data_IF_112165975150
#
_entry.id   IF_112165975150
#
_cell.length_a   1.000
_cell.length_b   1.000
_cell.length_c   1.000
_cell.angle_alpha   90.00
_cell.angle_beta   90.00
_cell.angle_gamma   90.00
#
_symmetry.space_group_name_H-M   'P 1'
#
loop_
_entity.id
_entity.type
_entity.pdbx_description
1 polymer ?
#
# COMPACT_ATOMS: atom_id res chain seq x y z
N UNK A 1 -25.89 10.67 5.87
CA UNK A 1 -25.76 10.84 6.29
C UNK A 1 -24.06 10.86 6.11
N UNK A 2 -23.90 12.44 7.25
CA UNK A 2 -22.33 13.18 6.92
C UNK A 2 -21.29 12.32 7.02
N UNK A 3 -21.30 11.18 7.80
CA UNK A 3 -19.41 10.51 8.28
C UNK A 3 -19.90 9.76 6.51
N UNK A 4 -20.61 8.94 5.94
CA UNK A 4 -19.90 8.35 4.53
C UNK A 4 -19.43 9.28 3.80
N UNK A 5 -19.81 10.39 3.02
CA UNK A 5 -19.31 11.56 2.71
C UNK A 5 -17.66 12.03 3.23
N UNK A 6 -17.71 12.02 4.39
CA UNK A 6 -15.89 12.32 4.85
C UNK A 6 -15.50 11.18 5.00
N UNK A 7 -15.78 9.99 5.04
CA UNK A 7 -15.03 8.84 4.71
C UNK A 7 -14.63 8.30 3.67
N UNK A 8 -15.58 8.76 2.19
CA UNK A 8 -15.05 8.97 1.49
C UNK A 8 -13.75 9.44 0.46
N UNK A 9 -14.96 10.65 0.58
CA UNK A 9 -13.14 12.01 0.08
C UNK A 9 -12.02 10.97 1.42
N UNK A 10 -11.88 11.17 2.74
CA UNK A 10 -10.68 10.69 3.19
C UNK A 10 -9.99 9.77 2.43
N UNK A 11 -10.83 8.92 2.17
CA UNK A 11 -9.82 7.71 1.68
C UNK A 11 -9.84 7.57 -0.17
N UNK A 12 -10.64 8.54 -1.03
CA UNK A 12 -10.01 8.38 -2.14
C UNK A 12 -9.46 9.65 -2.59
N UNK A 13 -9.27 10.95 -2.06
CA UNK A 13 -8.99 11.86 -2.24
C UNK A 13 -7.64 12.26 -1.51
N UNK A 14 -7.52 11.48 -0.61
CA UNK A 14 -6.53 12.12 0.89
C UNK A 14 -5.33 10.88 0.72
N UNK A 15 -6.06 9.83 1.73
CA UNK A 15 -5.46 8.33 1.79
C UNK A 15 -4.61 7.70 0.55
N UNK A 16 -5.67 7.66 -0.60
CA UNK A 16 -5.31 6.38 -0.89
C UNK A 16 -4.03 6.98 -2.37
N UNK A 17 -4.43 8.33 -2.61
CA UNK A 17 -3.45 9.76 -3.48
C UNK A 17 -1.63 9.39 -2.52
N UNK A 18 -2.07 9.61 -1.41
CA UNK A 18 -0.69 9.83 -0.87
C UNK A 18 -0.11 8.12 -0.38
N UNK A 19 -0.75 7.05 0.31
CA UNK A 19 -0.07 5.63 0.08
C UNK A 19 0.18 5.08 -1.17
N UNK A 20 -0.18 5.48 -2.31
CA UNK A 20 0.21 5.63 -3.54
C UNK A 20 1.61 5.83 -4.17
N UNK A 21 1.84 6.75 -3.68
CA UNK A 21 3.06 7.69 -3.70
C UNK A 21 3.75 7.51 -3.03
N UNK A 22 3.92 8.38 -2.01
CA UNK A 22 4.80 8.26 -0.88
C UNK A 22 4.65 7.28 0.15
N UNK A 23 4.19 6.29 0.19
CA UNK A 23 4.31 5.17 0.70
C UNK A 23 4.68 3.64 -0.25
N UNK A 24 5.16 4.40 -1.48
CA UNK A 24 5.35 2.94 -2.52
C UNK A 24 6.97 3.43 -2.42
N UNK A 25 8.40 2.37 -1.82
CA UNK A 25 9.34 2.08 -1.89
C UNK A 25 9.96 1.38 -3.34
N UNK A 26 9.83 2.82 -4.16
CA UNK A 26 10.28 1.93 -5.98
C UNK A 26 11.84 1.45 -5.64
N UNK A 27 12.76 2.26 -4.94
CA UNK A 27 14.20 1.59 -4.76
C UNK A 27 14.26 0.28 -4.35
N UNK A 28 13.58 -0.13 -3.49
CA UNK A 28 13.66 -1.30 -2.57
C UNK A 28 12.58 -2.34 -3.29
N UNK A 29 11.59 -1.89 -3.67
CA UNK A 29 10.57 -2.82 -4.20
C UNK A 29 9.67 -3.01 -2.43
N UNK A 30 7.91 -3.32 -2.63
CA UNK A 30 6.98 -2.78 -1.50
C UNK A 30 6.81 -1.64 -1.06
N UNK A 31 6.72 -1.52 -0.22
CA UNK A 31 5.76 -0.37 1.11
C UNK A 31 6.51 0.12 2.27
N UNK A 32 6.63 1.56 2.40
CA UNK A 32 7.41 2.06 3.56
C UNK A 32 5.92 1.22 4.42
N UNK A 33 6.75 1.25 5.50
CA UNK A 33 6.35 1.09 6.92
C UNK A 33 5.28 1.82 7.62
N UNK A 34 5.71 3.24 7.43
CA UNK A 34 5.10 4.43 7.89
C UNK A 34 6.10 5.82 7.40
N UNK A 35 5.05 6.62 7.29
CA UNK A 35 5.36 7.97 7.05
C UNK A 35 5.62 9.23 8.24
N UNK A 36 6.29 10.10 7.94
CA UNK A 36 6.52 11.05 8.91
C UNK A 36 5.37 11.97 8.97
N UNK A 37 4.50 12.97 9.40
CA UNK A 37 3.77 14.11 9.96
C UNK A 37 3.67 15.05 8.44
N UNK A 38 5.17 15.01 7.85
CA UNK A 38 5.20 15.67 6.60
C UNK A 38 4.93 14.74 5.39
N UNK A 39 4.35 13.77 5.72
CA UNK A 39 4.48 12.36 4.32
C UNK A 39 5.26 11.97 4.18
N UNK A 40 6.24 12.33 4.53
CA UNK A 40 8.15 11.68 3.64
C UNK A 40 8.04 10.39 4.30
N UNK A 41 8.63 9.42 3.58
CA UNK A 41 8.91 7.66 3.91
C UNK A 41 9.70 7.64 5.30
N UNK A 42 9.84 6.54 6.20
CA UNK A 42 10.21 6.83 7.16
C UNK A 42 10.88 5.20 6.74
N UNK A 43 12.46 5.42 6.47
CA UNK A 43 12.97 3.87 6.59
C UNK A 43 13.19 3.24 7.42
N UNK A 44 12.07 2.44 7.63
CA UNK A 44 12.16 1.09 8.58
C UNK A 44 12.26 -0.47 8.11
N UNK A 45 12.61 -1.58 8.52
CA UNK A 45 12.11 -2.82 8.03
C UNK A 45 10.89 -3.17 7.59
N UNK A 46 11.05 -3.78 6.77
CA UNK A 46 8.95 -4.20 6.24
C UNK A 46 8.43 -4.94 6.45
N UNK A 47 7.68 -5.42 7.11
CA UNK A 47 6.74 -6.28 7.59
C UNK A 47 6.05 -6.96 6.67
N UNK A 48 6.04 -8.81 5.77
CA UNK A 48 5.33 -9.26 5.12
C UNK A 48 3.90 -8.81 5.64
N UNK A 49 2.94 -8.74 6.69
CA UNK A 49 1.91 -8.13 7.45
C UNK A 49 1.37 -6.66 6.67
N UNK A 50 1.87 -5.80 6.51
CA UNK A 50 2.03 -4.83 6.21
C UNK A 50 1.94 -4.53 4.48
N UNK A 51 2.77 -4.97 4.16
CA UNK A 51 2.87 -5.87 3.07
C UNK A 51 1.77 -6.43 1.90
N UNK A 52 1.36 -7.03 2.43
CA UNK A 52 0.00 -7.83 2.47
C UNK A 52 -1.14 -7.09 2.65
N UNK A 53 -1.55 -6.19 3.52
CA UNK A 53 -2.59 -5.27 4.17
C UNK A 53 -2.32 -4.29 3.02
N UNK A 54 -1.69 -3.71 2.17
CA UNK A 54 -1.40 -2.87 1.10
C UNK A 54 -1.73 -3.63 -0.13
N UNK A 55 -1.46 -4.33 -0.37
CA UNK A 55 -1.88 -4.91 -1.58
C UNK A 55 -3.60 -5.33 -1.52
N UNK A 56 -3.52 -5.44 -0.01
CA UNK A 56 -5.30 -5.74 -0.11
C UNK A 56 -6.24 -4.69 -0.12
N UNK A 57 -5.54 -3.27 0.43
CA UNK A 57 -6.14 -2.15 0.62
C UNK A 57 -6.25 -1.37 -0.60
N UNK A 58 -5.59 -1.92 -1.59
CA UNK A 58 -5.56 -1.01 -3.49
C UNK A 58 -6.35 -2.20 -4.17
N UNK A 59 -5.83 -3.61 -3.93
CA UNK A 59 -7.04 -4.20 -4.71
C UNK A 59 -8.48 -3.87 -4.24
N UNK A 60 -9.14 -3.86 -3.12
CA UNK A 60 -10.29 -3.42 -2.52
C UNK A 60 -10.62 -2.00 -2.96
N UNK A 61 -9.58 -1.11 -3.06
CA UNK A 61 -10.10 0.19 -3.49
C UNK A 61 -10.37 0.41 -5.32
N UNK A 62 -9.18 -0.67 -5.56
CA UNK A 62 -9.85 -1.04 -7.00
C UNK A 62 -11.27 -1.11 -7.78
N UNK A 63 -11.58 -2.22 -6.76
CA UNK A 63 -13.19 -3.09 -6.94
C UNK A 63 -13.92 -2.21 -6.42
N UNK A 64 -14.10 -1.00 -5.76
CA UNK A 64 -14.39 0.37 -5.30
C UNK A 64 -14.72 1.34 -5.73
N UNK A 65 -13.84 1.25 -7.26
CA UNK A 65 -13.99 2.31 -8.52
C UNK A 65 -12.72 3.06 -8.13
N UNK A 66 -11.90 3.29 -7.55
CA UNK A 66 -10.65 3.84 -7.14
C UNK A 66 -10.03 3.99 -9.06
N UNK A 67 -9.54 4.84 -9.46
CA UNK A 67 -9.28 5.41 -10.75
C UNK A 67 -7.51 5.45 -10.70
N UNK A 68 -7.28 5.46 -9.57
CA UNK A 68 -5.79 5.33 -9.63
C UNK A 68 -4.79 3.66 -9.83
N UNK A 69 -3.59 4.02 -9.57
CA UNK A 69 -3.00 2.74 -10.24
C UNK A 69 -2.72 1.80 -9.77
N UNK A 70 -3.97 1.18 -9.50
CA UNK A 70 -3.92 -0.14 -8.57
C UNK A 70 -3.33 -1.21 -8.73
N UNK A 71 -3.47 -1.43 -9.78
CA UNK A 71 -2.67 -2.58 -11.11
C UNK A 71 -1.40 -2.39 -10.87
N UNK A 72 -0.46 -1.72 -10.59
CA UNK A 72 1.08 -1.71 -10.82
C UNK A 72 0.84 -1.94 -9.14
N UNK A 73 0.52 -1.15 -8.35
CA UNK A 73 0.64 -1.39 -6.60
C UNK A 73 0.41 -2.42 -6.48
N UNK A 74 -0.72 -3.28 -6.86
CA UNK A 74 -0.94 -4.53 -6.37
C UNK A 74 0.29 -5.90 -6.91
N UNK A 75 0.78 -5.33 -8.10
CA UNK A 75 1.87 -6.06 -8.85
C UNK A 75 3.01 -5.91 -8.04
N UNK A 76 3.74 -4.78 -7.70
CA UNK A 76 5.09 -4.36 -6.85
C UNK A 76 4.49 -4.78 -5.56
N UNK A 77 3.85 -5.13 -4.94
CA UNK A 77 3.64 -5.99 -3.74
C UNK A 77 3.88 -6.85 -4.16
N UNK A 78 3.19 -7.75 -4.34
CA UNK A 78 3.20 -9.11 -4.91
C UNK A 78 4.66 -9.38 -5.05
N UNK A 79 4.94 -8.55 -6.55
CA UNK A 79 6.49 -8.81 -6.58
C UNK A 79 7.56 -9.03 -5.21
N UNK A 80 7.27 -7.95 -4.86
CA UNK A 80 8.09 -7.86 -3.10
C UNK A 80 8.10 -9.09 -2.23
N UNK A 81 6.67 -9.13 -2.09
CA UNK A 81 6.69 -10.44 -1.11
C UNK A 81 6.68 -11.59 -1.66
N UNK A 82 6.49 -12.28 -2.91
CA UNK A 82 7.77 -13.01 -4.00
C UNK A 82 8.58 -13.19 -3.64
N UNK A 83 9.72 -12.22 -3.72
CA UNK A 83 11.13 -12.38 -3.99
C UNK A 83 11.87 -11.82 -2.76
N UNK A 84 11.20 -11.57 -1.48
CA UNK A 84 11.76 -11.40 -0.55
C UNK A 84 11.42 -11.79 0.83
N UNK A 85 9.58 -12.38 1.09
CA UNK A 85 9.15 -12.63 1.97
C UNK A 85 8.89 -14.15 2.11
N UNK A 86 9.54 -14.82 0.98
CA UNK A 86 9.49 -16.62 1.31
C UNK A 86 10.47 -17.29 1.88
N UNK A 87 10.14 -17.54 2.76
CA UNK A 87 11.13 -19.10 3.21
C UNK A 87 11.32 -20.18 2.67
N UNK A 88 12.66 -20.38 2.83
CA UNK A 88 12.93 -21.81 2.08
C UNK A 88 11.94 -22.76 2.46
N UNK A 89 11.04 -22.95 3.38
CA UNK A 89 10.26 -23.95 3.70
C UNK A 89 8.78 -23.78 3.40
N UNK A 90 8.60 -22.18 2.69
CA UNK A 90 7.11 -22.36 2.14
C UNK A 90 6.87 -20.91 2.98
N UNK A 91 6.72 -20.54 4.09
CA UNK A 91 6.37 -19.44 4.78
C UNK A 91 6.66 -18.43 4.44
N UNK A 92 6.12 -17.12 4.96
CA UNK A 92 6.16 -15.48 5.22
C UNK A 92 6.86 -14.85 6.20
#
# INVERSE_FOLDING_TARGET
>A
GAWRQRVHHWLFDETLPLWSTSGVDERHGGFHEALGFDGSPLMKPKRMRTQARQVYAFAVAKERGWDGPADKLIAHGIDFMAGKGRTDRGGW
#
